data_IF_465873049646
#
_entry.id   IF_465873049646
#
_cell.length_a   1.000
_cell.length_b   1.000
_cell.length_c   1.000
_cell.angle_alpha   90.00
_cell.angle_beta   90.00
_cell.angle_gamma   90.00
#
_symmetry.space_group_name_H-M   'P 1'
#
loop_
_entity.id
_entity.type
_entity.pdbx_description
1 polymer ?
#
# COMPACT_ATOMS: atom_id res chain seq x y z
N UNK A 1 34.48 29.19 20.99
CA UNK A 1 33.69 28.09 21.06
C UNK A 1 33.24 27.82 22.71
N UNK A 2 32.01 27.64 22.42
CA UNK A 2 30.77 28.11 23.98
C UNK A 2 31.31 26.90 24.43
N UNK A 3 31.48 27.67 25.84
CA UNK A 3 32.02 26.91 27.43
C UNK A 3 30.06 26.39 27.54
N UNK A 4 29.53 25.88 27.36
CA UNK A 4 27.98 25.31 27.24
C UNK A 4 28.43 24.11 28.83
N UNK A 5 28.23 25.02 29.93
CA UNK A 5 28.15 23.82 31.56
C UNK A 5 27.93 22.19 30.97
N UNK A 6 28.61 21.66 31.13
CA UNK A 6 28.30 20.26 31.96
C UNK A 6 27.43 19.99 32.58
N UNK A 7 26.38 19.08 32.18
CA UNK A 7 25.31 19.11 33.53
C UNK A 7 26.02 18.09 34.84
N UNK A 8 25.16 18.26 35.79
CA UNK A 8 25.62 18.12 37.02
C UNK A 8 25.02 16.59 37.38
N UNK A 9 25.24 15.99 38.22
CA UNK A 9 25.31 14.46 38.64
C UNK A 9 23.56 14.55 39.26
N UNK A 10 23.24 16.12 39.67
CA UNK A 10 22.56 16.29 40.63
C UNK A 10 21.16 15.87 39.31
N UNK A 11 21.43 16.75 38.28
CA UNK A 11 20.04 16.86 36.90
C UNK A 11 20.06 15.55 36.80
N UNK A 12 21.19 14.82 36.45
CA UNK A 12 20.96 13.48 35.77
C UNK A 12 20.17 12.20 37.04
N UNK A 13 20.74 12.76 37.98
CA UNK A 13 19.49 11.64 39.07
C UNK A 13 17.56 12.83 38.91
N UNK A 14 17.64 14.04 38.58
CA UNK A 14 16.39 14.50 38.73
C UNK A 14 15.53 14.32 37.70
N UNK A 15 16.53 13.58 36.41
CA UNK A 15 16.13 12.81 35.25
C UNK A 15 16.00 11.84 35.50
N UNK A 16 16.76 11.12 35.57
CA UNK A 16 16.08 9.93 36.60
C UNK A 16 14.83 9.81 37.00
N UNK A 17 14.70 10.58 38.20
CA UNK A 17 13.12 10.67 38.88
C UNK A 17 11.99 10.62 38.23
N UNK A 18 12.10 12.18 37.25
CA UNK A 18 11.12 12.14 36.56
C UNK A 18 10.87 10.94 35.42
N UNK A 19 11.56 10.10 35.15
CA UNK A 19 11.02 9.10 34.06
C UNK A 19 10.15 8.00 35.10
N UNK A 20 11.21 7.52 36.20
CA UNK A 20 10.11 6.88 37.12
C UNK A 20 8.43 7.27 37.37
N UNK A 21 8.72 8.69 37.75
CA UNK A 21 7.63 9.37 38.11
C UNK A 21 6.62 9.38 36.93
N UNK A 22 7.43 9.31 35.39
CA UNK A 22 6.35 8.95 34.39
C UNK A 22 5.98 7.50 34.07
N UNK A 23 6.64 6.75 34.35
CA UNK A 23 6.15 5.72 34.38
C UNK A 23 5.42 5.09 35.19
N UNK A 24 5.28 5.51 36.30
CA UNK A 24 4.46 5.30 37.38
C UNK A 24 2.92 6.04 36.87
N UNK A 25 2.60 7.05 36.15
CA UNK A 25 2.07 8.03 35.58
C UNK A 25 1.20 6.83 34.48
N UNK A 26 1.97 6.50 33.47
CA UNK A 26 1.49 5.65 32.18
C UNK A 26 1.04 4.29 32.71
N UNK A 27 1.56 4.07 34.02
CA UNK A 27 1.16 2.58 34.58
C UNK A 27 -0.40 2.70 35.27
N UNK A 28 -0.63 4.12 36.00
CA UNK A 28 -1.86 4.49 36.57
C UNK A 28 -2.71 4.99 35.35
N UNK A 29 -2.14 4.98 34.10
CA UNK A 29 -3.35 5.63 33.15
C UNK A 29 -3.59 4.33 32.27
N UNK A 30 -3.06 3.48 31.86
CA UNK A 30 -3.28 1.66 31.53
C UNK A 30 -4.31 1.57 32.70
N UNK A 31 -4.07 1.47 33.74
CA UNK A 31 -5.08 1.04 34.91
C UNK A 31 -6.20 1.31 35.42
N UNK A 32 -6.43 2.51 34.18
CA UNK A 32 -7.50 3.70 34.20
C UNK A 32 -8.28 3.42 32.94
N UNK A 33 -8.07 2.69 32.16
CA UNK A 33 -8.39 3.10 30.42
C UNK A 33 -9.77 2.52 30.36
N UNK A 34 -10.36 3.05 29.61
CA UNK A 34 -11.78 3.01 29.66
C UNK A 34 -11.90 2.58 27.59
N UNK A 35 -10.91 1.87 27.15
CA UNK A 35 -10.95 1.68 25.49
C UNK A 35 -9.69 1.08 25.01
N UNK A 36 -9.80 0.67 23.77
CA UNK A 36 -8.16 0.48 23.49
C UNK A 36 -7.77 2.18 22.82
N UNK A 37 -8.15 2.77 22.42
CA UNK A 37 -7.81 4.31 22.19
C UNK A 37 -7.87 5.06 23.21
N UNK A 38 -7.65 4.52 24.48
CA UNK A 38 -7.36 6.17 25.42
C UNK A 38 -6.51 7.23 25.31
N UNK A 39 -7.24 8.48 24.86
CA UNK A 39 -6.30 8.92 24.86
C UNK A 39 -5.31 9.64 26.36
N UNK A 40 -5.59 9.46 27.43
CA UNK A 40 -4.85 9.81 28.66
C UNK A 40 -4.02 8.64 28.55
N UNK A 41 -3.88 7.29 27.67
CA UNK A 41 -3.00 6.76 28.19
C UNK A 41 -1.66 6.60 26.78
N UNK A 42 -2.35 7.51 25.55
CA UNK A 42 -1.46 7.81 24.92
C UNK A 42 -0.54 9.53 25.11
N UNK A 43 -1.27 10.13 25.55
CA UNK A 43 -0.50 11.59 26.42
C UNK A 43 0.28 10.75 27.97
N UNK A 44 -0.22 10.01 28.43
CA UNK A 44 1.11 9.38 29.26
C UNK A 44 2.28 8.62 29.07
N UNK A 45 2.23 7.94 27.77
CA UNK A 45 3.19 7.74 27.05
C UNK A 45 4.23 8.82 26.56
N UNK A 46 3.66 10.03 26.04
CA UNK A 46 4.02 10.86 25.15
C UNK A 46 5.55 11.48 26.51
N UNK A 47 4.81 11.62 27.17
CA UNK A 47 5.17 12.23 28.76
C UNK A 47 6.17 11.27 29.32
N UNK A 48 5.97 10.07 29.04
CA UNK A 48 7.04 9.19 29.87
C UNK A 48 8.22 8.76 28.32
N UNK A 49 8.20 9.24 27.03
CA UNK A 49 9.05 9.41 26.45
C UNK A 49 9.71 10.41 26.67
N UNK A 50 9.27 11.58 26.63
CA UNK A 50 10.19 12.74 26.75
C UNK A 50 10.37 12.62 27.85
N UNK A 51 10.34 12.60 29.12
CA UNK A 51 11.40 11.98 30.17
C UNK A 51 12.63 10.88 29.67
N UNK A 52 12.09 10.16 29.07
CA UNK A 52 13.14 9.21 28.70
C UNK A 52 14.21 9.82 28.24
N UNK A 53 13.73 10.41 26.71
CA UNK A 53 14.82 11.33 26.36
C UNK A 53 15.60 12.26 26.66
N UNK A 54 15.45 13.42 27.63
CA UNK A 54 15.55 13.88 28.35
C UNK A 54 16.80 13.55 29.33
N UNK A 55 16.38 12.50 29.89
CA UNK A 55 16.95 11.76 30.86
C UNK A 55 18.42 10.81 30.26
N UNK A 56 17.95 10.41 28.84
CA UNK A 56 19.26 9.98 28.14
C UNK A 56 20.29 10.54 27.40
N UNK A 57 19.92 12.15 26.77
CA UNK A 57 20.81 13.46 26.58
C UNK A 57 21.41 13.92 27.89
N UNK A 58 21.24 13.46 29.43
CA UNK A 58 21.77 14.32 30.20
C UNK A 58 22.91 12.99 30.52
N UNK A 59 22.18 11.93 30.24
CA UNK A 59 23.20 10.57 30.64
C UNK A 59 24.68 10.45 29.62
N UNK A 60 24.21 10.71 28.27
CA UNK A 60 25.58 11.15 27.69
C UNK A 60 26.14 11.89 27.87
N UNK A 61 25.90 13.77 28.09
CA UNK A 61 26.26 14.75 28.01
C UNK A 61 27.07 14.77 29.24
N UNK A 62 26.90 13.34 30.49
CA UNK A 62 27.91 13.35 31.66
C UNK A 62 28.58 12.19 31.97
N UNK A 63 28.24 11.53 31.25
CA UNK A 63 28.67 9.99 31.69
C UNK A 63 29.37 9.42 30.09
N UNK A 64 28.75 10.10 28.92
CA UNK A 64 29.42 9.09 27.69
C UNK A 64 28.54 7.86 27.28
N UNK A 65 27.25 7.38 27.95
CA UNK A 65 26.55 6.37 28.50
C UNK A 65 25.11 6.80 27.91
N UNK A 66 25.10 5.70 27.39
CA UNK A 66 23.39 5.55 26.42
C UNK A 66 22.86 4.34 26.80
N UNK A 67 20.77 4.96 26.81
CA UNK A 67 20.10 3.34 27.80
C UNK A 67 20.08 2.27 26.50
N UNK A 68 19.64 0.63 26.97
CA UNK A 68 19.75 0.15 25.72
C UNK A 68 18.07 0.33 25.49
N UNK A 69 17.39 0.86 25.56
CA UNK A 69 16.11 1.56 25.42
C UNK A 69 15.85 1.74 24.28
N UNK A 70 15.43 1.86 23.04
CA UNK A 70 15.32 2.55 21.92
C UNK A 70 13.73 2.95 22.09
N UNK A 71 13.25 4.36 22.13
CA UNK A 71 12.09 5.07 21.95
C UNK A 71 11.62 4.88 20.64
N UNK A 72 10.35 4.46 20.10
CA UNK A 72 10.18 4.62 18.43
C UNK A 72 10.23 5.94 18.50
N UNK A 73 10.44 6.69 17.52
CA UNK A 73 10.53 8.13 17.32
C UNK A 73 9.55 8.68 17.77
N UNK A 74 9.15 9.41 18.88
CA UNK A 74 7.82 10.64 18.81
C UNK A 74 7.72 11.44 17.39
N UNK A 75 9.32 11.61 17.01
CA UNK A 75 9.39 12.58 15.70
C UNK A 75 9.16 11.68 14.17
N UNK A 76 9.50 10.43 14.61
CA UNK A 76 9.04 9.50 13.47
C UNK A 76 7.40 8.93 13.39
N UNK A 77 6.73 9.30 13.95
CA UNK A 77 5.16 9.52 14.05
C UNK A 77 4.98 10.10 13.47
N UNK A 78 3.90 10.29 12.89
CA UNK A 78 2.81 11.41 12.22
C UNK A 78 1.87 11.60 13.28
N UNK A 79 1.69 13.43 12.79
CA UNK A 79 0.76 13.93 13.70
C UNK A 79 -0.52 13.31 13.65
N UNK A 80 -1.23 13.73 15.09
CA UNK A 80 -2.56 12.56 14.86
C UNK A 80 -3.73 13.39 13.59
N UNK A 81 -4.02 12.50 13.29
CA UNK A 81 -5.51 13.40 12.41
C UNK A 81 -6.42 14.29 12.36
N UNK A 82 -6.43 15.17 12.01
CA UNK A 82 -7.18 16.85 12.76
C UNK A 82 -8.54 17.30 11.67
N UNK A 83 -8.62 15.91 11.21
CA UNK A 83 -9.72 16.18 9.82
C UNK A 83 -10.91 15.95 10.13
N UNK A 84 -11.93 15.72 9.28
CA UNK A 84 -13.22 15.69 9.80
C UNK A 84 -13.24 13.74 10.21
N UNK A 85 -14.44 13.68 11.06
CA UNK A 85 -14.60 11.94 11.34
C UNK A 85 -15.57 10.90 10.77
N UNK A 86 -15.51 11.94 9.57
CA UNK A 86 -16.14 11.23 8.30
C UNK A 86 -16.03 12.04 6.78
N UNK A 87 -14.86 11.92 5.98
CA UNK A 87 -13.92 12.17 4.98
C UNK A 87 -15.36 11.78 4.04
N UNK A 88 -14.93 12.67 3.02
CA UNK A 88 -16.31 13.03 1.99
C UNK A 88 -15.54 12.52 0.81
N UNK A 89 -14.34 12.32 0.75
CA UNK A 89 -12.94 12.41 -0.65
C UNK A 89 -11.83 11.94 0.48
N UNK A 90 -10.67 10.74 -0.68
CA UNK A 90 -9.91 10.50 -0.46
C UNK A 90 -8.98 10.52 -1.36
N UNK A 91 -7.35 10.37 -0.74
CA UNK A 91 -6.76 10.45 -2.19
C UNK A 91 -5.49 9.34 -1.24
N UNK A 92 -4.57 8.31 -1.98
CA UNK A 92 -4.45 7.56 -1.95
C UNK A 92 -2.52 7.84 -2.42
N UNK A 93 -1.57 7.93 -1.82
CA UNK A 93 -0.15 8.34 -2.15
C UNK A 93 0.67 6.71 -1.93
N UNK A 94 0.96 6.22 -3.29
CA UNK A 94 1.91 4.74 -2.72
C UNK A 94 3.27 5.63 -3.41
N UNK A 95 4.26 4.89 -2.46
CA UNK A 95 5.64 4.85 -3.00
C UNK A 95 6.09 3.46 -2.90
N UNK A 96 7.06 3.06 -3.82
CA UNK A 96 7.00 1.76 -4.28
C UNK A 96 8.29 2.01 -4.92
N UNK A 97 9.64 1.05 -4.13
CA UNK A 97 10.77 1.47 -4.22
C UNK A 97 11.19 0.21 -5.08
N UNK A 98 11.91 0.21 -6.07
CA UNK A 98 12.74 -1.09 -7.14
C UNK A 98 14.13 -0.67 -7.10
N UNK A 99 14.95 -1.95 -7.29
CA UNK A 99 16.11 -1.67 -7.90
C UNK A 99 16.26 -2.47 -9.21
N UNK A 100 17.17 -1.71 -9.74
CA UNK A 100 17.35 -2.87 -11.15
C UNK A 100 18.59 -3.41 -11.19
N UNK A 101 17.59 -5.09 -10.83
CA UNK A 101 18.34 -6.20 -11.16
C UNK A 101 18.98 -6.72 -12.20
N UNK A 102 18.05 -6.45 -12.85
CA UNK A 102 18.71 -7.00 -14.24
C UNK A 102 18.27 -6.04 -15.68
N UNK A 103 19.62 -5.40 -15.65
CA UNK A 103 19.65 -3.77 -16.33
C UNK A 103 19.66 -4.40 -18.42
N UNK A 104 19.80 -5.49 -18.54
CA UNK A 104 19.61 -6.30 -20.04
C UNK A 104 18.05 -6.66 -20.22
N UNK A 105 17.56 -7.36 -19.09
CA UNK A 105 16.12 -7.65 -19.48
C UNK A 105 15.59 -6.44 -19.75
N UNK A 106 16.05 -4.90 -18.82
CA UNK A 106 14.65 -4.30 -18.77
C UNK A 106 14.94 -3.53 -20.32
N UNK A 107 16.54 -3.17 -20.37
CA UNK A 107 16.49 -2.68 -21.94
C UNK A 107 16.25 -3.42 -23.16
N UNK A 108 15.74 -4.78 -22.72
CA UNK A 108 15.56 -5.93 -23.72
C UNK A 108 13.85 -5.51 -24.54
N UNK A 109 12.93 -5.16 -23.22
CA UNK A 109 11.62 -4.50 -22.96
C UNK A 109 11.71 -3.27 -23.33
N UNK A 110 12.44 -2.14 -23.13
CA UNK A 110 12.01 -1.28 -23.72
C UNK A 110 12.50 -0.94 -25.35
N UNK A 111 13.55 -2.05 -25.50
CA UNK A 111 13.73 -2.02 -27.01
C UNK A 111 12.52 -2.64 -28.07
N UNK A 112 11.38 -3.64 -26.77
CA UNK A 112 10.02 -3.81 -27.69
C UNK A 112 9.14 -3.11 -27.66
N UNK A 113 9.06 -2.08 -26.94
CA UNK A 113 8.25 -1.65 -26.71
C UNK A 113 8.46 0.12 -27.95
N UNK A 114 9.79 0.09 -27.92
CA UNK A 114 10.57 1.36 -29.01
C UNK A 114 10.49 1.02 -30.55
N UNK A 115 10.57 -0.27 -30.90
CA UNK A 115 10.42 -0.97 -31.92
C UNK A 115 8.99 -1.06 -32.70
N UNK A 116 8.23 -1.68 -31.43
CA UNK A 116 6.57 -1.28 -31.70
C UNK A 116 5.87 0.37 -31.72
N UNK A 117 6.03 1.34 -31.41
CA UNK A 117 6.07 2.51 -31.84
C UNK A 117 6.57 2.62 -33.33
N UNK A 118 5.35 2.63 -34.09
CA UNK A 118 5.82 3.24 -35.43
C UNK A 118 5.64 4.49 -35.42
N UNK A 119 5.57 5.51 -34.68
CA UNK A 119 5.63 7.02 -34.96
C UNK A 119 6.89 7.78 -34.07
N UNK A 120 7.09 6.75 -33.54
CA UNK A 120 9.12 7.25 -32.26
C UNK A 120 10.15 7.87 -33.30
N UNK A 121 10.45 8.80 -33.34
CA UNK A 121 11.88 9.88 -33.74
C UNK A 121 12.77 8.71 -32.94
N UNK A 122 13.22 7.41 -33.87
CA UNK A 122 14.42 6.55 -33.49
C UNK A 122 15.64 7.06 -32.90
N UNK A 123 15.76 7.75 -31.64
CA UNK A 123 16.29 7.49 -30.50
C UNK A 123 17.27 6.37 -29.89
N UNK A 124 18.06 6.60 -29.71
CA UNK A 124 18.75 5.50 -28.73
C UNK A 124 18.44 5.22 -27.20
N UNK A 125 17.00 5.53 -27.10
CA UNK A 125 17.20 5.75 -25.86
C UNK A 125 16.91 4.46 -25.21
N UNK A 126 16.22 3.32 -25.53
CA UNK A 126 16.31 2.06 -24.87
C UNK A 126 17.76 1.37 -24.95
N UNK A 127 19.14 2.79 -25.67
CA UNK A 127 20.48 2.22 -25.25
C UNK A 127 20.93 1.88 -24.21
N UNK A 128 20.06 3.12 -22.89
CA UNK A 128 20.45 3.39 -21.55
C UNK A 128 19.59 2.38 -20.76
N UNK A 129 20.05 2.46 -19.54
CA UNK A 129 18.69 1.85 -18.15
C UNK A 129 18.19 3.08 -17.90
N UNK A 130 18.79 4.25 -18.05
CA UNK A 130 17.55 5.54 -17.88
C UNK A 130 16.27 5.90 -18.74
N UNK A 131 16.88 6.06 -20.29
CA UNK A 131 15.57 5.53 -21.56
C UNK A 131 14.77 4.63 -21.26
N UNK A 132 15.38 3.41 -20.98
CA UNK A 132 14.66 2.55 -20.83
C UNK A 132 13.58 2.39 -19.81
N UNK A 133 13.80 3.45 -18.62
CA UNK A 133 13.61 3.44 -17.27
C UNK A 133 12.04 4.72 -18.05
N UNK A 134 12.36 4.96 -18.75
CA UNK A 134 11.30 6.35 -19.42
C UNK A 134 10.31 6.06 -20.31
N UNK A 135 11.31 4.79 -20.90
CA UNK A 135 10.25 4.65 -21.99
C UNK A 135 8.91 3.16 -21.58
N UNK A 136 9.45 2.57 -20.78
CA UNK A 136 8.53 1.79 -19.57
C UNK A 136 7.89 2.05 -18.93
N UNK A 137 7.96 3.18 -17.81
CA UNK A 137 6.88 4.21 -17.03
C UNK A 137 6.19 5.05 -17.51
N UNK A 138 6.58 5.14 -19.25
CA UNK A 138 5.65 6.01 -20.17
C UNK A 138 4.82 5.03 -20.84
N UNK A 139 5.00 3.84 -21.27
CA UNK A 139 4.03 2.96 -22.04
C UNK A 139 2.98 2.23 -21.10
N UNK A 140 3.49 1.85 -19.51
CA UNK A 140 2.48 0.81 -18.36
C UNK A 140 2.38 1.72 -17.88
N UNK A 141 0.94 1.37 -16.92
CA UNK A 141 0.53 1.68 -16.24
C UNK A 141 1.12 1.23 -14.68
N UNK A 142 1.08 2.42 -13.63
CA UNK A 142 1.85 1.69 -12.41
C UNK A 142 2.00 0.26 -12.32
N UNK A 143 0.25 -0.10 -11.96
CA UNK A 143 0.04 -0.94 -11.55
C UNK A 143 0.57 -2.82 -12.40
N UNK A 144 0.69 -1.86 -13.77
CA UNK A 144 0.81 -3.04 -14.54
C UNK A 144 2.77 -3.49 -14.12
N UNK A 145 2.61 -2.27 -14.00
CA UNK A 145 5.01 -2.81 -13.82
C UNK A 145 4.96 -2.97 -12.30
N UNK A 146 4.20 -2.58 -11.06
CA UNK A 146 3.96 -3.82 -9.96
C UNK A 146 3.74 -4.97 -10.16
N UNK A 147 2.48 -5.45 -11.01
CA UNK A 147 2.16 -6.40 -11.13
C UNK A 147 3.30 -7.13 -11.80
N UNK A 148 3.71 -6.88 -13.00
CA UNK A 148 5.00 -7.44 -13.41
C UNK A 148 6.43 -6.82 -13.23
N UNK A 149 7.15 -6.20 -12.87
CA UNK A 149 8.41 -5.97 -12.20
C UNK A 149 9.41 -6.87 -12.48
N UNK A 150 9.29 -7.52 -12.28
CA UNK A 150 9.95 -9.03 -12.44
C UNK A 150 10.11 -9.23 -14.06
N UNK A 151 9.18 -9.29 -14.89
CA UNK A 151 9.47 -9.25 -16.12
C UNK A 151 10.66 -8.08 -16.93
N UNK A 152 10.44 -6.88 -16.11
CA UNK A 152 11.21 -5.78 -16.35
C UNK A 152 12.68 -5.57 -15.99
N UNK A 153 12.80 -6.81 -15.35
CA UNK A 153 13.90 -7.09 -14.38
C UNK A 153 14.32 -6.23 -13.13
N UNK A 154 13.42 -5.66 -12.70
CA UNK A 154 12.95 -4.84 -11.00
C UNK A 154 12.79 -5.89 -10.25
N UNK A 155 13.22 -5.41 -9.09
CA UNK A 155 13.40 -6.19 -7.93
C UNK A 155 12.29 -4.91 -6.92
N UNK A 156 11.22 -5.56 -6.44
CA UNK A 156 10.49 -5.13 -5.17
C UNK A 156 11.41 -4.47 -4.49
N UNK A 157 11.60 -3.45 -3.38
CA UNK A 157 12.01 -2.48 -2.34
C UNK A 157 10.70 -2.58 -1.46
N UNK A 158 10.83 -1.43 -0.47
CA UNK A 158 10.50 -1.21 0.29
C UNK A 158 9.11 -0.53 -0.17
N UNK A 159 7.63 -0.65 0.25
CA UNK A 159 6.75 0.17 0.02
C UNK A 159 6.31 1.16 0.97
N UNK A 160 5.54 2.35 1.07
CA UNK A 160 4.47 3.02 2.26
C UNK A 160 3.63 3.21 1.13
N UNK A 161 2.40 3.23 1.89
CA UNK A 161 1.28 3.60 1.39
C UNK A 161 0.31 4.44 2.34
N UNK A 162 0.09 5.82 1.94
CA UNK A 162 -0.84 6.73 2.52
C UNK A 162 -2.30 7.10 2.40
N UNK A 163 -2.89 7.21 3.15
CA UNK A 163 -4.75 7.64 2.90
C UNK A 163 -4.64 8.50 3.82
N UNK A 164 -4.85 9.53 2.94
CA UNK A 164 -5.08 11.07 3.28
C UNK A 164 -6.94 11.83 2.74
N UNK A 165 -7.36 12.09 3.68
CA UNK A 165 -8.35 12.76 3.66
C UNK A 165 -8.54 13.82 2.66
N UNK A 166 -9.14 14.30 2.01
CA UNK A 166 -9.55 15.68 0.97
C UNK A 166 -11.32 16.45 1.62
N UNK A 167 -10.88 17.49 1.01
CA UNK A 167 -12.09 18.01 0.84
C UNK A 167 -13.18 18.01 -0.11
N UNK A 168 -12.74 17.78 -1.32
CA UNK A 168 -13.29 17.65 -2.57
C UNK A 168 -12.58 16.81 -3.65
N UNK A 169 -13.62 16.10 -4.20
CA UNK A 169 -12.89 15.19 -5.16
C UNK A 169 -12.66 16.02 -6.21
N UNK A 170 -11.24 15.58 -7.14
CA UNK A 170 -11.20 16.18 -8.17
C UNK A 170 -11.50 15.59 -9.33
N UNK A 171 -11.97 16.34 -10.49
CA UNK A 171 -12.70 16.32 -12.12
C UNK A 171 -12.50 14.83 -12.59
N UNK A 172 -12.68 14.05 -13.44
CA UNK A 172 -12.18 13.19 -14.00
C UNK A 172 -11.43 13.87 -15.15
N UNK A 173 -10.40 13.62 -15.44
CA UNK A 173 -9.14 14.51 -16.54
C UNK A 173 -8.56 15.21 -16.19
N UNK A 174 -8.53 16.43 -14.89
CA UNK A 174 -7.47 17.12 -14.38
C UNK A 174 -6.53 16.91 -14.05
N UNK A 175 -5.33 17.73 -14.41
CA UNK A 175 -3.99 17.22 -13.65
C UNK A 175 -3.67 17.50 -12.77
N UNK A 176 -3.08 16.91 -11.70
CA UNK A 176 -2.77 17.65 -10.40
C UNK A 176 -1.27 17.94 -10.88
N UNK A 177 -1.14 19.45 -11.09
CA UNK A 177 0.51 19.96 -11.40
C UNK A 177 1.65 19.71 -10.24
N UNK A 178 0.99 19.29 -9.00
CA UNK A 178 2.04 18.94 -7.88
C UNK A 178 1.31 17.89 -6.74
N UNK A 179 1.10 16.66 -7.17
CA UNK A 179 0.46 15.61 -6.43
C UNK A 179 1.00 15.54 -5.31
N UNK A 180 2.41 16.28 -5.11
CA UNK A 180 3.17 15.09 -4.34
C UNK A 180 3.87 16.45 -3.81
N UNK A 181 3.53 17.55 -3.15
CA UNK A 181 3.87 18.75 -3.01
C UNK A 181 3.21 18.68 -1.66
N UNK A 182 4.28 18.17 -0.60
CA UNK A 182 3.95 17.75 0.50
C UNK A 182 2.37 17.34 0.93
N UNK A 183 1.87 15.97 0.98
CA UNK A 183 0.79 15.72 1.69
C UNK A 183 0.76 15.73 3.09
N UNK A 184 -0.34 16.96 3.61
CA UNK A 184 -0.29 17.00 4.79
C UNK A 184 -0.23 16.14 5.79
N UNK A 185 0.88 15.99 6.58
CA UNK A 185 0.86 14.84 7.47
C UNK A 185 -0.08 14.79 8.43
N UNK A 186 -0.78 15.77 8.80
CA UNK A 186 -1.96 15.96 10.05
C UNK A 186 -3.75 15.55 8.66
N UNK A 187 -3.29 15.46 7.31
CA UNK A 187 -4.64 14.59 7.04
C UNK A 187 -4.23 13.31 6.83
N UNK A 188 -3.13 12.96 7.09
CA UNK A 188 -3.04 11.03 6.97
C UNK A 188 -4.28 10.06 7.62
N UNK A 189 -5.31 9.73 7.27
CA UNK A 189 -5.82 9.08 8.00
C UNK A 189 -4.93 7.61 8.57
N UNK A 190 -4.64 7.08 7.23
CA UNK A 190 -3.69 5.39 7.64
C UNK A 190 -2.47 5.23 7.22
N UNK A 191 -1.64 4.76 7.62
CA UNK A 191 -0.35 4.44 6.62
C UNK A 191 0.43 3.02 6.72
N UNK A 192 0.32 2.61 5.92
CA UNK A 192 1.00 1.06 5.65
C UNK A 192 1.99 1.33 5.18
N UNK A 193 3.18 0.38 6.04
CA UNK A 193 5.04 0.50 5.21
C UNK A 193 4.69 -0.90 5.26
N UNK A 194 5.77 -1.73 4.08
CA UNK A 194 5.44 -3.07 3.75
C UNK A 194 7.00 -2.82 3.36
N UNK A 195 7.93 -3.58 4.61
CA UNK A 195 9.29 -4.10 4.00
C UNK A 195 10.05 -5.05 3.32
N UNK A 196 10.94 -5.00 2.47
CA UNK A 196 11.02 -6.17 1.28
C UNK A 196 11.58 -7.40 2.25
N UNK A 197 12.41 -6.88 3.29
CA UNK A 197 13.12 -7.35 4.59
C UNK A 197 12.44 -8.46 5.22
N UNK A 198 11.09 -8.07 5.91
CA UNK A 198 10.56 -8.66 6.54
C UNK A 198 9.19 -9.50 5.57
N UNK A 199 9.16 -8.95 4.52
CA UNK A 199 7.71 -9.88 3.30
C UNK A 199 8.46 -11.34 3.21
N UNK A 200 9.78 -11.54 2.70
CA UNK A 200 10.19 -12.75 2.58
C UNK A 200 9.97 -13.69 4.03
N UNK A 201 9.78 -13.64 4.86
CA UNK A 201 9.48 -14.58 5.98
C UNK A 201 8.52 -15.07 6.31
N UNK A 202 7.29 -14.31 5.88
CA UNK A 202 5.70 -14.87 5.55
C UNK A 202 5.24 -15.88 4.71
N UNK A 203 6.22 -15.47 3.51
CA UNK A 203 5.71 -16.52 1.85
C UNK A 203 5.63 -18.31 2.75
N UNK A 204 6.69 -18.76 3.07
CA UNK A 204 6.86 -19.80 3.84
C UNK A 204 5.32 -20.53 3.65
N UNK A 205 4.64 -20.47 3.76
CA UNK A 205 3.57 -21.16 5.17
C UNK A 205 2.28 -21.19 4.62
N UNK A 206 1.78 -21.05 3.38
CA UNK A 206 0.43 -21.18 3.03
C UNK A 206 0.21 -22.05 1.79
N UNK A 207 1.13 -22.85 1.22
CA UNK A 207 0.37 -23.49 0.38
C UNK A 207 -0.42 -24.87 0.57
N UNK A 208 -1.58 -24.73 -0.27
CA UNK A 208 -2.65 -25.92 -0.36
C UNK A 208 -2.56 -26.77 0.25
N UNK A 209 -3.18 -27.37 1.39
CA UNK A 209 -3.06 -29.34 1.93
C UNK A 209 -4.88 -29.38 1.06
N UNK A 210 -5.34 -29.38 0.04
CA UNK A 210 -6.42 -29.37 -0.49
C UNK A 210 -6.47 -30.52 -1.41
N UNK A 211 -6.26 -31.63 -0.99
CA UNK A 211 -5.80 -32.94 -1.83
C UNK A 211 -5.91 -34.33 -0.73
N UNK A 212 -6.53 -34.74 -0.24
CA UNK A 212 -6.26 -35.89 0.28
C UNK A 212 -8.44 -36.59 0.05
N UNK A 213 -8.74 -36.58 -1.07
CA UNK A 213 -10.06 -37.79 -1.26
C UNK A 213 -9.26 -39.00 -1.37
N UNK A 214 -9.13 -39.59 -0.27
CA UNK A 214 -9.14 -40.98 -0.43
C UNK A 214 -10.39 -41.79 0.76
N UNK A 215 -11.25 -42.30 -0.13
CA UNK A 215 -11.51 -44.12 0.53
C UNK A 215 -12.66 -44.02 1.56
N UNK A 216 -13.44 -42.88 1.74
CA UNK A 216 -14.80 -44.05 2.93
C UNK A 216 -15.69 -44.93 2.17
N UNK A 217 -14.80 -46.13 2.64
CA UNK A 217 -15.80 -47.10 3.51
C UNK A 217 -16.74 -48.08 2.46
N UNK A 218 -16.35 -49.51 2.08
CA UNK A 218 -17.43 -50.69 2.32
C UNK A 218 -18.65 -50.67 3.39
N UNK A 219 -19.75 -50.59 2.55
CA UNK A 219 -21.05 -51.56 3.15
C UNK A 219 -21.59 -52.14 2.24
N UNK A 220 -21.88 -53.24 2.68
CA UNK A 220 -22.59 -54.00 2.17
C UNK A 220 -24.18 -54.12 2.04
N UNK A 221 -24.80 -54.08 0.88
CA UNK A 221 -25.59 -54.62 0.50
C UNK A 221 -26.08 -56.03 -0.29
N UNK A 222 -25.99 -56.94 0.11
CA UNK A 222 -26.65 -58.18 -0.95
C UNK A 222 -28.43 -57.67 -1.25
N UNK A 223 -28.50 -58.08 -2.19
CA UNK A 223 -29.65 -58.65 -2.71
C UNK A 223 -29.84 -59.20 -4.32
N UNK A 224 -29.81 -60.29 -4.72
CA UNK A 224 -30.10 -60.44 -5.84
C UNK A 224 -31.44 -60.40 -6.65
N UNK A 225 -31.31 -60.34 -7.50
CA UNK A 225 -32.14 -60.96 -8.99
C UNK A 225 -32.80 -60.35 -10.02
N UNK A 226 -32.31 -60.86 -11.21
CA UNK A 226 -33.43 -61.11 -12.68
C UNK A 226 -33.03 -59.61 -13.15
N UNK A 227 -32.71 -59.31 -14.37
CA UNK A 227 -33.31 -59.44 -15.19
C UNK A 227 -33.00 -59.08 -16.78
N UNK A 228 -32.71 -59.99 -17.98
CA UNK A 228 -32.21 -59.11 -19.10
C UNK A 228 -33.05 -58.59 -19.93
N UNK A 229 -32.72 -57.42 -20.82
CA UNK A 229 -33.33 -56.92 -22.24
C UNK A 229 -32.95 -55.28 -22.02
N UNK A 230 -32.98 -54.87 -22.59
CA UNK A 230 -33.33 -54.65 -23.91
C UNK A 230 -32.74 -53.20 -24.93
N UNK A 231 -32.57 -53.34 -25.99
CA UNK A 231 -31.92 -52.59 -27.04
C UNK A 231 -32.61 -51.21 -27.73
N UNK A 232 -31.49 -50.39 -27.81
CA UNK A 232 -31.99 -49.45 -29.08
C UNK A 232 -32.42 -47.86 -27.60
N UNK A 233 -32.09 -46.79 -28.83
CA UNK A 233 -32.10 -46.54 -30.02
C UNK A 233 -30.84 -44.58 -29.68
N UNK A 234 -30.02 -44.82 -30.31
CA UNK A 234 -29.30 -43.38 -30.61
C UNK A 234 -30.32 -42.81 -31.85
N UNK A 235 -30.51 -41.28 -31.57
CA UNK A 235 -30.57 -40.44 -32.61
C UNK A 235 -29.98 -39.02 -31.98
N UNK A 236 -28.78 -38.85 -32.96
CA UNK A 236 -28.33 -37.30 -33.27
C UNK A 236 -28.60 -36.42 -33.80
N UNK A 237 -29.12 -34.93 -33.52
CA UNK A 237 -29.84 -33.87 -34.74
C UNK A 237 -28.88 -32.74 -34.35
N UNK A 238 -28.04 -33.01 -35.12
CA UNK A 238 -27.36 -31.13 -34.87
C UNK A 238 -27.93 -30.46 -36.16
N UNK A 239 -28.09 -29.07 -35.45
CA UNK A 239 -28.76 -27.98 -36.41
C UNK A 239 -28.22 -26.22 -35.95
N UNK A 240 -27.04 -26.20 -36.58
CA UNK A 240 -26.88 -24.83 -36.84
C UNK A 240 -27.70 -23.84 -37.49
N UNK A 241 -27.93 -22.58 -36.96
CA UNK A 241 -27.99 -21.66 -38.27
C UNK A 241 -28.33 -20.47 -37.47
N UNK A 242 -26.99 -19.89 -38.63
CA UNK A 242 -26.69 -18.51 -38.25
C UNK A 242 -28.13 -17.28 -39.16
N UNK A 243 -28.28 -16.15 -38.40
CA UNK A 243 -28.20 -15.24 -39.61
C UNK A 243 -27.92 -13.49 -38.24
N UNK A 244 -26.81 -12.81 -39.37
CA UNK A 244 -26.49 -11.61 -39.44
C UNK A 244 -27.89 -10.89 -39.97
N UNK A 245 -27.69 -9.32 -39.42
CA UNK A 245 -28.27 -8.45 -40.19
C UNK A 245 -28.41 -7.05 -39.18
N UNK A 246 -26.92 -6.02 -39.07
CA UNK A 246 -26.71 -4.95 -39.83
C UNK A 246 -27.86 -3.99 -40.25
N UNK A 247 -26.77 -2.86 -40.03
CA UNK A 247 -28.25 -1.33 -39.84
C UNK A 247 -28.12 -0.60 -40.72
N UNK A 248 -28.10 0.42 -41.52
CA UNK A 248 -28.78 1.76 -41.02
C UNK A 248 -29.79 2.42 -41.25
N UNK A 249 -29.94 3.63 -40.62
CA UNK A 249 -31.13 4.82 -40.96
C UNK A 249 -31.35 5.84 -39.89
N UNK A 250 -31.47 7.15 -40.51
CA UNK A 250 -31.22 8.32 -39.56
C UNK A 250 -32.73 9.19 -39.82
N UNK A 251 -32.79 10.11 -38.35
CA UNK A 251 -33.73 11.33 -38.51
C UNK A 251 -33.40 12.30 -37.51
N UNK A 252 -32.33 13.10 -37.76
CA UNK A 252 -32.48 14.32 -38.08
C UNK A 252 -33.69 15.46 -36.96
N UNK A 253 -33.80 16.77 -36.71
CA UNK A 253 -34.02 17.57 -36.02
C UNK A 253 -34.55 17.56 -34.78
N UNK A 254 -33.48 18.12 -33.75
CA UNK A 254 -34.31 18.88 -32.51
C UNK A 254 -33.20 20.30 -32.50
N UNK A 255 -33.06 21.34 -32.91
CA UNK A 255 -32.30 22.39 -32.52
C UNK A 255 -32.38 22.92 -31.09
N UNK A 256 -31.36 23.41 -30.76
CA UNK A 256 -31.66 24.03 -28.96
C UNK A 256 -32.17 25.60 -28.94
N UNK A 257 -33.43 25.53 -27.78
CA UNK A 257 -33.81 27.06 -27.27
C UNK A 257 -32.85 28.06 -26.74
N UNK A 258 -32.17 28.87 -27.26
CA UNK A 258 -31.16 30.04 -25.97
C UNK A 258 -32.14 30.73 -25.36
N UNK A 259 -32.22 31.09 -24.35
CA UNK A 259 -32.13 32.33 -23.89
C UNK A 259 -33.45 33.12 -23.33
N UNK A 260 -33.55 33.40 -22.08
CA UNK A 260 -34.60 34.72 -21.65
C UNK A 260 -33.38 35.09 -20.11
N UNK A 261 -32.96 36.42 -19.29
CA UNK A 261 -32.48 37.23 -19.05
C UNK A 261 -33.14 37.60 -17.98
N UNK A 262 -32.97 38.60 -16.83
CA UNK A 262 -33.81 39.55 -15.73
C UNK A 262 -34.67 39.71 -15.96
N UNK A 263 -35.09 38.75 -14.40
CA UNK A 263 -35.93 39.97 -13.22
C UNK A 263 -35.93 39.81 -11.72
#
# INVERSE_FOLDING_TARGET
MSDAAQPTAAEVRAAAEAVKTALDRHLAAVERRSGEEDPAVYDAFNQLAAAAEAYDELLYDRYDEVTPFEIPGTEDSMPPYTGPEEPSALSVLIRRDYSVAEPQRLMAQARRVEAADEEGVGGEASGTVHGALGLLFGEFEPDEIASRHKEFGLEEGDSTLWVTAADETADPGEWLEAPFEQADPELVVCRFDVSAVFDDEYDDGLDDDDDDDEDGDDADVDDEADDEGDVGAGELDEDLDTDLDDDPGPDEDAEPARLEADR
#
